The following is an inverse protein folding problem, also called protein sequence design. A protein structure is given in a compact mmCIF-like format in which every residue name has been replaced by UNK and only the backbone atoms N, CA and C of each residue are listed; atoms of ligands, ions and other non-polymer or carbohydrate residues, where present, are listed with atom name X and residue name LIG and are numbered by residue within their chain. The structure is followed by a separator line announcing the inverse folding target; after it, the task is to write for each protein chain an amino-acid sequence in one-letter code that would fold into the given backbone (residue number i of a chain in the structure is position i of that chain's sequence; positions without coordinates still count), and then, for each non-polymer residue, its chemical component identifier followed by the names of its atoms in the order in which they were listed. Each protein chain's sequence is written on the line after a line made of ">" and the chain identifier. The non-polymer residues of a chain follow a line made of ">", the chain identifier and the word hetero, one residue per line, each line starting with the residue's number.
data_IF_717326241993
#
_entry.id   IF_717326241993
#
_cell.length_a   1.000
_cell.length_b   1.000
_cell.length_c   1.000
_cell.angle_alpha   90.00
_cell.angle_beta   90.00
_cell.angle_gamma   90.00
#
_symmetry.space_group_name_H-M   'P 1'
#
loop_
_entity.id
_entity.type
_entity.pdbx_description
1 polymer ?
#
# COMPACT_ATOMS: atom_id res chain seq x y z
N UNK A 1 -33.68 -29.12 20.70
CA UNK A 1 -32.33 -28.91 20.28
C UNK A 1 -32.10 -27.58 21.24
N UNK A 2 -31.05 -27.55 22.28
CA UNK A 2 -30.68 -26.39 23.11
C UNK A 2 -29.57 -25.51 22.24
N UNK A 3 -29.93 -24.29 22.30
CA UNK A 3 -28.78 -23.35 21.63
C UNK A 3 -27.72 -22.88 22.98
N UNK A 4 -26.66 -23.32 22.89
CA UNK A 4 -25.66 -22.94 24.06
C UNK A 4 -25.54 -21.66 23.64
N UNK A 5 -25.76 -20.68 23.91
CA UNK A 5 -24.80 -19.20 24.20
C UNK A 5 -23.83 -18.90 24.77
N UNK A 6 -22.95 -18.69 24.32
CA UNK A 6 -21.91 -18.48 25.29
C UNK A 6 -21.97 -17.36 25.91
N UNK A 7 -21.36 -17.95 27.22
CA UNK A 7 -21.64 -16.99 28.56
C UNK A 7 -20.76 -16.04 27.98
N UNK A 8 -21.13 -14.88 28.04
CA UNK A 8 -20.02 -13.76 27.70
C UNK A 8 -18.74 -13.50 28.48
N UNK A 9 -17.96 -13.54 28.08
CA UNK A 9 -16.38 -13.24 29.22
C UNK A 9 -16.74 -11.34 29.10
N UNK A 10 -17.65 -11.25 29.71
CA UNK A 10 -17.92 -9.71 30.98
C UNK A 10 -16.94 -9.57 31.79
N UNK A 11 -15.80 -9.73 32.02
CA UNK A 11 -14.43 -9.12 32.59
C UNK A 11 -14.73 -7.53 32.57
N UNK A 12 -15.01 -6.88 33.43
CA UNK A 12 -15.09 -5.65 33.55
C UNK A 12 -13.16 -5.18 33.45
N UNK A 13 -12.90 -4.38 31.99
CA UNK A 13 -11.39 -4.36 32.03
C UNK A 13 -11.26 -3.11 33.12
N UNK A 14 -10.34 -3.70 33.86
CA UNK A 14 -9.51 -2.36 34.62
C UNK A 14 -8.94 -0.61 33.78
N UNK A 15 -9.92 -0.27 34.16
CA UNK A 15 -9.21 1.43 32.82
C UNK A 15 -8.18 1.74 33.62
N UNK A 16 -7.11 1.42 33.15
CA UNK A 16 -5.86 2.26 34.47
C UNK A 16 -5.94 3.76 33.21
N UNK A 17 -6.24 4.83 34.29
CA UNK A 17 -6.53 6.56 33.70
C UNK A 17 -4.84 6.66 33.31
N UNK A 18 -3.68 6.22 33.71
CA UNK A 18 -2.35 6.18 33.14
C UNK A 18 -2.17 6.16 31.35
N UNK A 19 -3.04 5.58 31.16
CA UNK A 19 -2.73 5.09 29.82
C UNK A 19 -3.43 5.93 28.46
N UNK A 20 -4.73 6.96 29.34
CA UNK A 20 -5.14 8.24 27.97
C UNK A 20 -4.26 9.46 28.33
N UNK A 21 -4.17 9.65 27.32
CA UNK A 21 -3.75 11.10 26.99
C UNK A 21 -4.97 12.45 27.42
N UNK A 22 -5.42 12.17 28.42
CA UNK A 22 -6.40 13.47 29.06
C UNK A 22 -6.24 13.47 30.62
N UNK A 23 -6.12 14.39 31.05
CA UNK A 23 -6.05 15.07 32.41
C UNK A 23 -7.37 14.35 33.45
N UNK A 24 -6.87 13.08 33.90
CA UNK A 24 -8.31 12.74 34.70
C UNK A 24 -7.23 13.42 36.05
N UNK A 25 -8.68 13.88 37.28
CA UNK A 25 -8.43 13.82 38.74
C UNK A 25 -8.36 12.47 39.40
N UNK A 26 -7.28 12.52 40.03
CA UNK A 26 -6.87 11.11 40.50
C UNK A 26 -7.81 10.19 41.63
N UNK A 27 -8.97 11.07 41.53
CA UNK A 27 -10.45 10.47 43.10
C UNK A 27 -11.66 10.61 41.31
N UNK A 28 -11.25 10.97 40.15
CA UNK A 28 -12.51 10.75 39.50
C UNK A 28 -12.57 9.36 39.19
N UNK A 29 -13.93 8.76 39.38
CA UNK A 29 -13.81 6.93 38.23
C UNK A 29 -14.32 7.33 36.98
N UNK A 30 -13.54 6.94 36.50
CA UNK A 30 -13.65 6.77 34.92
C UNK A 30 -14.69 5.38 34.44
N UNK A 31 -15.94 5.42 35.04
CA UNK A 31 -16.38 4.39 34.81
C UNK A 31 -16.79 4.34 33.22
N UNK A 32 -16.94 3.30 32.64
CA UNK A 32 -17.46 3.40 30.87
C UNK A 32 -18.42 3.63 31.32
N UNK A 33 -18.69 5.30 30.66
CA UNK A 33 -19.94 5.97 30.59
C UNK A 33 -21.34 5.32 29.49
N UNK A 34 -21.40 4.25 30.04
CA UNK A 34 -22.44 3.37 29.13
C UNK A 34 -23.86 3.80 29.99
N UNK A 35 -24.62 4.47 28.93
CA UNK A 35 -26.05 4.70 30.39
C UNK A 35 -26.55 3.47 30.73
N UNK A 36 -26.63 3.26 32.18
CA UNK A 36 -28.18 2.50 32.79
C UNK A 36 -29.36 2.36 32.21
N UNK A 37 -29.52 3.34 31.48
CA UNK A 37 -30.98 3.40 31.23
C UNK A 37 -31.23 2.46 29.87
N UNK A 38 -32.60 1.91 29.88
CA UNK A 38 -32.68 1.37 28.65
C UNK A 38 -32.46 2.40 27.46
N UNK A 39 -31.72 2.08 26.09
CA UNK A 39 -31.10 2.27 25.37
C UNK A 39 -32.56 2.60 24.66
N UNK A 40 -32.63 3.60 24.25
CA UNK A 40 -34.22 4.53 23.52
C UNK A 40 -34.36 3.47 22.42
N UNK A 41 -35.50 3.72 21.88
CA UNK A 41 -35.93 2.52 20.95
C UNK A 41 -35.48 3.18 19.51
N UNK A 42 -34.65 4.28 19.28
CA UNK A 42 -33.91 4.78 18.31
C UNK A 42 -32.25 4.00 18.58
N UNK A 43 -32.24 3.45 19.35
CA UNK A 43 -30.67 3.01 19.83
C UNK A 43 -30.90 1.02 19.83
N UNK A 44 -32.04 0.86 19.77
CA UNK A 44 -32.15 -0.95 20.03
C UNK A 44 -32.42 -0.99 18.59
N UNK A 45 -32.40 -0.75 17.63
CA UNK A 45 -32.69 -0.88 16.16
C UNK A 45 -31.00 -1.12 16.06
N UNK A 46 -31.34 -2.60 15.47
CA UNK A 46 -30.46 -3.33 15.22
C UNK A 46 -29.82 -3.06 13.58
N UNK A 47 -28.51 -2.06 12.76
CA UNK A 47 -29.43 -1.72 11.44
C UNK A 47 -28.69 -2.86 10.44
N UNK A 48 -30.29 -2.87 9.64
CA UNK A 48 -30.14 -3.71 8.69
C UNK A 48 -28.89 -3.51 7.57
N UNK A 49 -28.00 -4.38 7.37
CA UNK A 49 -26.56 -4.76 6.73
C UNK A 49 -27.00 -5.51 6.17
N UNK A 50 -27.67 -6.22 5.40
CA UNK A 50 -28.49 -6.39 4.25
C UNK A 50 -27.73 -5.93 2.77
N UNK A 51 -28.76 -4.80 3.08
CA UNK A 51 -28.66 -3.34 1.96
C UNK A 51 -27.40 -3.05 1.49
N UNK A 52 -26.72 -2.43 2.89
CA UNK A 52 -25.14 -1.97 2.96
C UNK A 52 -24.37 -3.44 2.09
N UNK A 53 -24.13 -4.33 2.48
CA UNK A 53 -23.34 -6.17 2.20
C UNK A 53 -23.46 -5.93 0.83
N UNK A 54 -24.99 -5.98 0.26
CA UNK A 54 -25.20 -5.94 -0.91
C UNK A 54 -24.21 -4.66 -2.12
N UNK A 55 -24.02 -3.64 -1.29
CA UNK A 55 -23.60 -2.22 -2.02
C UNK A 55 -22.08 -2.67 -2.20
N UNK A 56 -21.87 -3.03 -0.73
CA UNK A 56 -20.28 -3.43 -0.68
C UNK A 56 -19.92 -4.94 -1.45
N UNK A 57 -20.92 -5.60 -1.81
CA UNK A 57 -20.52 -6.67 -3.08
C UNK A 57 -20.65 -6.42 -4.06
N UNK A 58 -21.77 -4.90 -4.63
CA UNK A 58 -21.42 -4.75 -6.33
C UNK A 58 -19.94 -3.73 -6.22
N UNK A 59 -19.67 -3.08 -5.18
CA UNK A 59 -18.35 -2.48 -5.64
C UNK A 59 -16.96 -3.09 -4.81
N UNK A 60 -17.41 -4.91 -4.08
CA UNK A 60 -16.24 -5.05 -3.74
C UNK A 60 -15.89 -6.37 -4.81
N UNK A 61 -14.28 -5.59 -5.06
CA UNK A 61 -13.24 -6.17 -6.06
C UNK A 61 -13.38 -7.10 -7.09
N UNK A 62 -14.22 -7.04 -7.87
CA UNK A 62 -14.57 -8.04 -8.82
C UNK A 62 -13.03 -9.04 -9.18
N UNK A 63 -13.47 -10.07 -9.03
CA UNK A 63 -12.48 -11.35 -8.84
C UNK A 63 -12.09 -11.32 -9.88
N UNK A 64 -10.46 -11.30 -10.39
CA UNK A 64 -9.50 -11.70 -11.46
C UNK A 64 -8.34 -10.78 -11.53
N UNK A 65 -8.34 -9.78 -10.89
CA UNK A 65 -7.21 -8.65 -11.18
C UNK A 65 -6.27 -9.14 -9.29
N UNK A 66 -5.85 -9.83 -9.39
CA UNK A 66 -4.52 -10.50 -8.57
C UNK A 66 -3.49 -8.93 -8.97
N UNK A 67 -3.32 -7.85 -9.54
CA UNK A 67 -2.60 -6.83 -9.44
C UNK A 67 -3.00 -6.43 -8.10
N UNK A 68 -2.15 -6.92 -6.95
CA UNK A 68 -1.79 -6.11 -5.48
C UNK A 68 -1.44 -4.54 -6.57
N UNK A 69 -1.99 -3.93 -5.97
CA UNK A 69 -1.89 -2.34 -5.87
C UNK A 69 -0.69 -2.00 -5.32
N UNK A 70 0.54 -2.04 -6.18
CA UNK A 70 1.56 -1.92 -6.35
C UNK A 70 2.10 -0.54 -5.55
N UNK A 71 1.19 0.11 -4.20
CA UNK A 71 1.04 1.35 -4.05
C UNK A 71 2.24 2.17 -4.07
N UNK A 72 2.21 3.24 -4.48
CA UNK A 72 3.39 4.08 -3.76
C UNK A 72 1.90 5.41 -2.86
N UNK A 73 2.91 5.62 -1.78
CA UNK A 73 2.38 7.02 -1.04
C UNK A 73 2.40 7.97 -1.33
N UNK A 74 1.44 8.71 -0.65
CA UNK A 74 0.90 10.30 -1.59
C UNK A 74 2.52 11.21 -2.06
N UNK A 75 3.35 11.04 -0.49
CA UNK A 75 4.80 11.33 -0.57
C UNK A 75 5.99 10.88 -1.62
N UNK A 76 5.58 9.59 -1.97
CA UNK A 76 6.84 9.46 -2.81
C UNK A 76 6.14 9.60 -4.25
N UNK A 77 4.64 9.73 -4.94
CA UNK A 77 4.27 10.37 -5.63
C UNK A 77 5.03 11.87 -5.58
N UNK A 78 4.38 12.43 -5.22
CA UNK A 78 4.31 14.02 -5.04
C UNK A 78 6.16 14.24 -5.24
N UNK A 79 6.94 13.51 -4.19
CA UNK A 79 8.58 13.46 -4.74
C UNK A 79 8.99 13.55 -6.14
N UNK A 80 8.57 12.14 -6.81
CA UNK A 80 8.67 11.78 -8.26
C UNK A 80 8.50 13.21 -8.80
N UNK A 81 6.87 13.95 -8.88
CA UNK A 81 6.72 14.54 -9.64
C UNK A 81 7.50 16.13 -9.55
N UNK A 82 8.22 16.27 -8.25
CA UNK A 82 9.20 17.27 -8.40
C UNK A 82 10.35 17.09 -8.82
N UNK A 83 10.54 15.91 -8.87
CA UNK A 83 11.69 15.39 -9.33
C UNK A 83 12.08 15.44 -10.68
N UNK A 84 10.99 14.96 -11.59
CA UNK A 84 10.70 15.05 -12.85
C UNK A 84 10.72 16.68 -13.45
N UNK A 85 10.57 17.22 -12.66
CA UNK A 85 10.53 18.69 -13.36
C UNK A 85 11.92 19.66 -12.76
N UNK A 86 12.92 18.99 -11.90
CA UNK A 86 13.54 19.20 -11.95
C UNK A 86 14.76 18.81 -12.86
N UNK A 87 15.72 19.95 -13.68
CA UNK A 87 16.64 19.44 -14.71
C UNK A 87 17.69 17.98 -14.62
N UNK A 88 18.34 18.78 -13.58
CA UNK A 88 19.65 17.67 -12.81
C UNK A 88 18.68 17.07 -11.58
N UNK A 89 19.24 15.49 -11.53
CA UNK A 89 18.85 14.94 -10.54
C UNK A 89 20.37 14.41 -9.74
N UNK A 90 19.80 14.58 -8.26
CA UNK A 90 20.96 13.71 -7.78
C UNK A 90 21.30 12.13 -7.78
N UNK A 91 22.24 11.51 -7.78
CA UNK A 91 22.40 9.96 -7.99
C UNK A 91 21.57 9.25 -6.13
N UNK A 92 21.16 9.72 -5.89
CA UNK A 92 20.30 9.42 -4.42
C UNK A 92 19.08 9.66 -5.12
N UNK A 93 18.52 10.34 -5.92
CA UNK A 93 17.10 10.66 -6.21
C UNK A 93 16.68 10.37 -7.35
N UNK A 94 18.26 9.90 -8.53
CA UNK A 94 18.22 9.01 -9.34
C UNK A 94 17.41 7.61 -9.40
N UNK A 95 17.54 6.91 -8.16
CA UNK A 95 17.58 5.58 -7.51
C UNK A 95 16.25 5.95 -7.05
N UNK A 96 15.63 6.35 -5.79
CA UNK A 96 14.22 6.46 -5.66
C UNK A 96 13.42 6.85 -6.54
N UNK A 97 13.32 7.56 -7.58
CA UNK A 97 12.68 7.78 -8.90
C UNK A 97 12.35 6.81 -9.50
N UNK A 98 13.02 6.08 -9.95
CA UNK A 98 13.18 4.71 -10.52
C UNK A 98 12.72 3.80 -10.22
N UNK A 99 13.13 3.62 -8.92
CA UNK A 99 12.34 2.27 -7.69
C UNK A 99 10.70 3.09 -7.90
N UNK A 100 10.46 3.71 -7.75
CA UNK A 100 8.95 4.60 -7.57
C UNK A 100 8.03 4.66 -9.03
N UNK A 101 8.97 5.16 -9.85
CA UNK A 101 8.20 4.66 -11.45
C UNK A 101 8.12 3.19 -11.46
N UNK A 102 8.97 2.69 -11.59
CA UNK A 102 8.68 0.91 -11.54
C UNK A 102 7.29 0.28 -11.18
N UNK A 103 7.32 0.81 -9.59
CA UNK A 103 6.03 0.65 -8.94
C UNK A 103 4.96 0.82 -9.87
N UNK A 104 5.15 2.18 -10.18
CA UNK A 104 4.04 2.66 -10.67
C UNK A 104 3.57 1.98 -12.39
N UNK A 105 4.61 1.66 -12.92
CA UNK A 105 4.13 0.75 -14.35
C UNK A 105 2.82 0.24 -14.15
N UNK A 106 2.23 0.31 -14.90
CA UNK A 106 0.76 -0.34 -15.28
C UNK A 106 0.00 0.19 -14.67
N UNK A 107 -0.14 0.91 -13.61
CA UNK A 107 -1.10 1.69 -12.77
C UNK A 107 -1.67 2.63 -13.51
N UNK A 108 -2.79 3.42 -13.21
CA UNK A 108 -3.77 4.64 -13.61
C UNK A 108 -2.68 5.91 -13.32
N UNK A 109 -2.02 5.60 -12.24
CA UNK A 109 -1.71 6.99 -11.32
C UNK A 109 -0.13 7.07 -12.61
N UNK A 110 0.63 5.84 -13.17
CA UNK A 110 1.40 6.47 -14.34
C UNK A 110 0.87 7.51 -15.39
N UNK A 111 0.19 6.88 -15.77
CA UNK A 111 -0.90 7.49 -17.10
C UNK A 111 -1.34 8.58 -16.61
N UNK A 112 -1.32 9.03 -15.37
CA UNK A 112 -2.19 10.64 -14.37
C UNK A 112 -0.79 11.26 -14.43
N UNK A 113 0.69 10.98 -13.61
CA UNK A 113 1.52 11.35 -13.91
C UNK A 113 2.10 11.79 -14.93
N UNK A 114 2.27 10.82 -16.22
CA UNK A 114 2.90 11.19 -17.64
C UNK A 114 2.06 12.79 -18.24
N UNK A 115 0.46 12.38 -17.85
CA UNK A 115 -0.65 13.56 -18.61
C UNK A 115 -0.24 14.82 -17.72
N UNK A 116 0.18 14.90 -16.21
CA UNK A 116 0.20 16.11 -15.91
C UNK A 116 1.55 17.08 -15.88
N UNK A 117 2.55 16.37 -16.24
CA UNK A 117 3.75 17.13 -16.75
C UNK A 117 4.29 17.42 -17.95
N UNK A 118 4.25 18.38 -18.41
CA UNK A 118 4.75 18.35 -20.05
C UNK A 118 6.14 17.33 -20.01
N UNK A 119 6.46 16.77 -21.15
CA UNK A 119 7.52 15.93 -21.53
C UNK A 119 7.82 15.07 -20.24
N UNK A 120 6.26 14.43 -19.30
CA UNK A 120 7.19 13.67 -18.13
C UNK A 120 7.87 12.07 -19.22
N UNK A 121 6.94 11.40 -19.97
CA UNK A 121 6.71 10.28 -20.69
C UNK A 121 8.28 10.56 -21.11
N UNK A 122 9.34 11.62 -21.85
CA UNK A 122 10.52 11.24 -22.28
C UNK A 122 11.37 11.44 -21.20
N UNK A 123 11.28 12.59 -19.89
CA UNK A 123 12.28 12.50 -18.59
C UNK A 123 12.18 11.17 -17.90
N UNK A 124 10.92 10.33 -17.71
CA UNK A 124 11.03 8.94 -17.24
C UNK A 124 11.96 7.71 -18.48
N UNK A 125 11.58 8.08 -19.35
CA UNK A 125 12.30 7.49 -20.29
C UNK A 125 13.94 7.24 -20.43
N UNK A 126 14.27 8.46 -20.12
CA UNK A 126 15.89 8.91 -20.01
C UNK A 126 16.12 8.70 -18.71
N UNK A 127 15.26 9.20 -17.31
CA UNK A 127 15.26 8.76 -16.31
C UNK A 127 16.16 7.10 -15.67
N UNK A 128 15.06 5.57 -16.55
CA UNK A 128 14.92 4.27 -16.93
C UNK A 128 16.49 4.14 -17.36
N UNK A 129 16.80 4.69 -18.80
CA UNK A 129 17.77 4.20 -19.51
C UNK A 129 19.08 4.93 -18.93
N UNK A 130 19.18 5.98 -18.07
CA UNK A 130 20.27 5.92 -17.07
C UNK A 130 20.59 4.41 -16.37
N UNK A 131 19.50 3.67 -15.81
CA UNK A 131 19.71 2.65 -14.91
C UNK A 131 20.13 1.27 -15.68
N UNK A 132 19.75 1.11 -17.02
CA UNK A 132 20.01 0.22 -17.75
C UNK A 132 21.55 0.03 -17.88
N UNK A 133 22.60 1.36 -17.72
CA UNK A 133 23.89 0.85 -17.96
C UNK A 133 24.71 0.48 -17.22
N UNK A 134 23.97 0.90 -15.64
CA UNK A 134 24.52 0.29 -14.68
C UNK A 134 24.30 -1.48 -14.67
N UNK A 135 23.61 -1.93 -15.06
CA UNK A 135 23.27 -3.71 -14.98
C UNK A 135 24.06 -4.60 -16.20
N UNK A 136 24.70 -3.87 -16.83
CA UNK A 136 24.90 -4.93 -17.89
C UNK A 136 26.23 -5.40 -17.33
N UNK A 137 26.80 -5.02 -16.01
CA UNK A 137 28.47 -5.51 -15.93
C UNK A 137 28.19 -6.45 -14.57
N UNK A 138 26.76 -6.99 -14.07
CA UNK A 138 26.61 -8.25 -12.95
C UNK A 138 25.87 -9.56 -13.64
N UNK A 139 25.48 -9.16 -15.04
CA UNK A 139 24.98 -10.44 -15.42
C UNK A 139 25.67 -10.92 -16.76
N UNK A 140 26.55 -10.69 -16.91
CA UNK A 140 26.86 -11.35 -18.91
C UNK A 140 27.77 -11.66 -18.47
N UNK A 141 28.39 -12.05 -17.79
CA UNK A 141 30.03 -12.63 -17.97
C UNK A 141 30.12 -14.15 -17.71
N UNK A 142 29.13 -15.14 -17.78
CA UNK A 142 29.70 -16.34 -17.42
C UNK A 142 28.68 -16.76 -18.67
N UNK A 143 28.24 -16.47 -19.49
CA UNK A 143 27.54 -17.01 -20.87
C UNK A 143 27.43 -16.17 -22.06
N UNK A 144 28.12 -15.69 -22.14
CA UNK A 144 28.31 -14.87 -23.66
C UNK A 144 29.87 -14.87 -23.24
N UNK A 145 30.38 -15.89 -23.64
CA UNK A 145 32.00 -15.97 -24.72
C UNK A 145 31.49 -15.40 -25.83
N UNK A 146 32.07 -14.68 -26.55
CA UNK A 146 31.81 -14.01 -28.03
C UNK A 146 32.66 -15.06 -28.76
N UNK A 147 33.52 -16.23 -28.40
CA UNK A 147 34.16 -17.04 -28.79
C UNK A 147 33.14 -18.37 -28.67
N UNK A 148 31.99 -18.87 -30.18
CA UNK A 148 31.25 -19.94 -30.13
C UNK A 148 32.19 -20.96 -30.25
N UNK A 149 33.37 -21.40 -30.22
CA UNK A 149 34.08 -22.12 -30.15
C UNK A 149 34.24 -22.94 -29.57
N UNK A 150 33.99 -22.79 -27.84
CA UNK A 150 34.40 -22.85 -26.15
C UNK A 150 32.59 -23.51 -25.87
N UNK A 151 31.47 -23.46 -26.88
CA UNK A 151 30.28 -23.90 -26.10
C UNK A 151 30.24 -25.63 -26.46
N UNK A 152 29.90 -25.83 -24.89
CA UNK A 152 29.71 -27.47 -24.88
C UNK A 152 28.18 -27.78 -24.35
N UNK A 153 27.36 -28.48 -25.29
CA UNK A 153 26.00 -28.61 -25.01
C UNK A 153 25.96 -29.49 -23.87
N UNK A 154 26.99 -30.20 -23.45
CA UNK A 154 26.97 -31.31 -22.73
C UNK A 154 27.24 -31.05 -21.39
N UNK A 155 27.02 -29.72 -21.26
CA UNK A 155 26.87 -28.88 -19.75
C UNK A 155 25.30 -28.95 -19.35
N UNK A 156 24.77 -29.06 -20.25
CA UNK A 156 23.22 -28.35 -20.15
C UNK A 156 21.99 -29.69 -20.12
N UNK A 157 22.31 -30.54 -20.15
CA UNK A 157 22.00 -31.85 -20.08
C UNK A 157 22.01 -33.24 -19.14
#
# INVERSE_FOLDING_TARGET
>A
MPNTAIESQITDPEINPGNLDIECDENETVGVQIPQEELDEVFSNIPDLEEEKEEWNRYGISGGDNSLAQGVTFDELSSVGVLLQKENLEQAQKKTAVAIVQRLQGTELFSLLENSIEGASRKIAELLDSTLSSETEAASSTLRKDDLSDFDIGEFV
#
